data_IF_882126954739
#
_entry.id   IF_882126954739
#
_cell.length_a   1.000
_cell.length_b   1.000
_cell.length_c   1.000
_cell.angle_alpha   90.00
_cell.angle_beta   90.00
_cell.angle_gamma   90.00
#
_symmetry.space_group_name_H-M   'P 1'
#
loop_
_entity.id
_entity.type
_entity.pdbx_description
1 polymer ?
#
# COMPACT_ATOMS: atom_id res chain seq x y z
N UNK A 1 5.56 23.94 -20.28
CA UNK A 1 5.70 24.12 -19.08
C UNK A 1 5.89 22.83 -17.99
N UNK A 2 7.17 22.75 -18.20
CA UNK A 2 7.65 21.50 -16.68
C UNK A 2 7.81 22.72 -15.20
N UNK A 3 7.38 21.41 -14.61
CA UNK A 3 7.37 22.03 -13.02
C UNK A 3 8.64 21.22 -12.60
N UNK A 4 9.90 21.66 -11.91
CA UNK A 4 10.56 20.96 -11.46
C UNK A 4 10.58 21.02 -10.24
N UNK A 5 9.97 20.03 -8.98
CA UNK A 5 10.60 19.96 -7.81
C UNK A 5 11.72 19.68 -7.55
N UNK A 6 12.23 20.70 -6.47
CA UNK A 6 13.87 20.60 -5.61
C UNK A 6 13.44 19.68 -4.54
N UNK A 7 14.13 19.25 -4.08
CA UNK A 7 14.25 18.82 -2.58
C UNK A 7 15.21 19.56 -2.03
N UNK A 8 14.76 19.94 -1.13
CA UNK A 8 15.42 20.69 0.01
C UNK A 8 15.58 19.55 1.44
N UNK A 9 16.89 19.05 1.58
CA UNK A 9 16.79 17.74 2.52
C UNK A 9 17.23 19.25 3.81
N UNK A 10 16.27 19.07 4.88
CA UNK A 10 16.74 19.17 6.17
C UNK A 10 16.53 18.30 7.14
N UNK A 11 17.48 17.38 7.55
CA UNK A 11 17.09 16.63 8.62
C UNK A 11 16.16 15.85 9.26
N UNK A 12 15.87 14.42 9.15
CA UNK A 12 15.47 13.37 10.26
C UNK A 12 16.07 12.27 9.10
N UNK A 13 17.67 11.76 9.28
CA UNK A 13 18.40 10.71 9.18
C UNK A 13 18.57 9.83 10.03
N UNK A 14 16.82 9.12 10.49
CA UNK A 14 17.24 7.83 11.09
C UNK A 14 17.54 6.76 10.66
N UNK A 15 18.18 6.00 11.04
CA UNK A 15 18.79 4.63 10.38
C UNK A 15 17.92 3.11 10.07
N UNK A 16 16.32 3.55 10.52
CA UNK A 16 15.30 2.77 10.60
C UNK A 16 14.38 3.25 8.96
N UNK A 17 14.34 4.01 8.99
CA UNK A 17 13.72 4.72 7.54
C UNK A 17 14.48 4.58 6.31
N UNK A 18 15.60 4.43 6.68
CA UNK A 18 16.61 3.91 5.29
C UNK A 18 16.03 2.46 5.23
N UNK A 19 16.02 1.36 6.06
CA UNK A 19 16.02 0.49 5.94
C UNK A 19 14.79 -0.34 4.90
N UNK A 20 13.88 0.54 5.59
CA UNK A 20 11.99 0.54 5.66
C UNK A 20 12.22 0.63 3.72
N UNK A 21 12.86 1.32 3.03
CA UNK A 21 12.91 1.86 1.79
C UNK A 21 13.52 0.77 1.11
N UNK A 22 14.63 0.49 1.58
CA UNK A 22 15.51 -0.28 1.21
C UNK A 22 15.11 -1.98 0.83
N UNK A 23 14.38 -2.07 1.71
CA UNK A 23 14.10 -3.34 1.83
C UNK A 23 12.58 -3.79 0.92
N UNK A 24 12.13 -2.39 -0.16
CA UNK A 24 11.01 -3.08 -1.03
C UNK A 24 11.69 -3.80 -2.11
N UNK A 25 11.07 -4.63 -2.70
CA UNK A 25 11.80 -5.37 -3.93
C UNK A 25 12.30 -4.59 -5.16
N UNK A 26 13.44 -4.68 -4.97
CA UNK A 26 13.66 -3.35 -6.32
C UNK A 26 13.01 -3.56 -7.70
N UNK A 27 12.47 -2.40 -8.45
CA UNK A 27 11.50 -2.75 -9.73
C UNK A 27 11.90 -3.66 -10.88
N UNK A 28 11.50 -4.13 -11.17
CA UNK A 28 12.15 -5.57 -11.79
C UNK A 28 12.13 -4.43 -13.31
N UNK A 29 12.77 -3.58 -13.34
CA UNK A 29 12.78 -2.86 -14.60
C UNK A 29 13.98 -2.03 -14.34
N UNK A 30 15.35 -1.93 -13.89
CA UNK A 30 15.99 -0.51 -13.68
C UNK A 30 17.03 -0.86 -14.18
N UNK A 31 17.93 -1.54 -14.88
CA UNK A 31 19.44 -2.01 -15.83
C UNK A 31 20.45 -0.84 -15.00
N UNK A 32 20.90 -1.21 -13.72
CA UNK A 32 21.78 -0.91 -13.09
C UNK A 32 22.15 0.40 -12.76
N UNK A 33 21.92 1.07 -11.56
CA UNK A 33 22.68 2.32 -11.01
C UNK A 33 24.54 1.49 -10.10
N UNK A 34 25.42 1.74 -10.61
CA UNK A 34 26.86 1.68 -10.45
C UNK A 34 27.06 3.29 -9.80
N UNK A 35 27.62 2.66 -8.45
CA UNK A 35 28.35 4.04 -8.07
C UNK A 35 29.77 3.96 -7.79
N UNK A 36 30.21 4.78 -8.81
CA UNK A 36 31.51 4.90 -8.87
C UNK A 36 31.54 5.73 -8.31
N UNK A 37 33.13 5.61 -7.36
CA UNK A 37 34.15 6.70 -6.86
C UNK A 37 34.85 7.27 -8.11
N UNK A 38 34.89 8.82 -8.45
CA UNK A 38 36.16 9.22 -9.00
C UNK A 38 35.91 9.90 -10.58
N UNK A 39 35.92 11.30 -10.58
CA UNK A 39 36.48 12.07 -11.81
C UNK A 39 36.34 11.00 -13.07
N UNK A 40 35.24 11.99 -14.08
CA UNK A 40 35.37 11.54 -15.73
C UNK A 40 34.11 12.01 -16.36
N UNK A 41 33.64 13.02 -17.26
CA UNK A 41 32.78 13.43 -18.11
C UNK A 41 32.55 12.16 -18.91
N UNK A 42 30.87 12.38 -19.14
CA UNK A 42 30.26 12.02 -20.59
C UNK A 42 29.23 12.50 -20.55
N UNK A 43 29.24 13.11 -22.12
CA UNK A 43 28.37 14.08 -22.68
C UNK A 43 26.84 12.86 -22.68
N UNK A 44 25.81 13.57 -23.09
CA UNK A 44 24.46 12.97 -23.61
C UNK A 44 24.21 13.92 -24.23
N UNK A 45 24.18 13.39 -25.89
CA UNK A 45 23.86 14.05 -26.76
C UNK A 45 21.99 13.62 -26.85
N UNK A 46 21.14 14.24 -26.58
CA UNK A 46 19.94 14.53 -27.33
C UNK A 46 19.69 14.00 -28.76
N UNK A 47 18.87 13.71 -29.24
CA UNK A 47 18.70 13.54 -30.73
C UNK A 47 16.98 13.38 -30.71
N UNK A 48 16.30 14.52 -30.78
CA UNK A 48 15.48 14.58 -30.71
C UNK A 48 14.66 15.05 -32.49
N UNK A 49 14.10 13.94 -33.29
CA UNK A 49 13.34 14.11 -34.57
C UNK A 49 12.11 13.76 -34.32
N UNK A 50 11.13 14.70 -34.60
CA UNK A 50 9.53 14.84 -35.13
C UNK A 50 9.57 15.19 -36.31
N UNK A 51 9.10 14.15 -37.42
CA UNK A 51 8.75 15.20 -38.65
C UNK A 51 8.67 13.53 -39.58
N UNK A 52 7.69 13.50 -40.32
CA UNK A 52 7.21 13.06 -41.83
C UNK A 52 8.15 11.88 -41.94
N UNK A 53 7.55 11.26 -42.12
CA UNK A 53 7.90 9.69 -43.67
C UNK A 53 6.87 8.93 -43.90
N UNK A 54 6.07 8.32 -45.14
CA UNK A 54 5.21 7.58 -45.66
C UNK A 54 6.38 6.78 -46.23
N UNK A 55 6.33 5.01 -45.84
CA UNK A 55 6.80 4.60 -46.77
C UNK A 55 5.71 2.89 -46.67
N UNK A 56 5.08 2.50 -47.37
CA UNK A 56 4.38 0.87 -47.45
C UNK A 56 6.06 0.26 -48.04
N UNK A 57 5.57 -0.85 -47.56
CA UNK A 57 6.46 -2.04 -48.06
C UNK A 57 5.40 -3.13 -47.85
N UNK A 58 4.81 -4.52 -48.62
CA UNK A 58 4.11 -5.42 -48.61
C UNK A 58 5.08 -6.14 -48.86
N UNK A 59 4.87 -7.85 -48.40
CA UNK A 59 5.05 -8.67 -48.86
C UNK A 59 6.79 -9.67 -48.20
N UNK A 60 6.63 -11.17 -47.83
CA UNK A 60 5.91 -12.46 -48.07
C UNK A 60 5.73 -13.21 -47.12
N UNK A 61 4.45 -13.81 -47.26
CA UNK A 61 4.21 -15.43 -46.81
C UNK A 61 5.48 -16.48 -47.06
N UNK A 62 5.95 -17.01 -46.06
CA UNK A 62 6.67 -18.37 -45.68
C UNK A 62 7.07 -19.00 -45.16
N UNK A 63 5.98 -19.88 -44.94
CA UNK A 63 6.34 -21.34 -43.60
C UNK A 63 6.66 -22.72 -44.38
N UNK A 64 7.53 -23.10 -43.86
CA UNK A 64 7.66 -23.98 -42.22
C UNK A 64 8.92 -24.01 -41.86
N UNK A 65 9.38 -24.12 -40.65
CA UNK A 65 9.53 -24.86 -39.51
C UNK A 65 9.66 -24.66 -38.36
N UNK A 66 9.71 -24.83 -37.62
CA UNK A 66 10.09 -24.69 -35.73
C UNK A 66 9.67 -23.36 -35.44
N UNK A 67 8.77 -23.25 -34.72
CA UNK A 67 8.15 -21.92 -33.94
C UNK A 67 7.53 -22.69 -33.28
N UNK A 68 7.57 -22.89 -31.55
CA UNK A 68 6.11 -23.68 -30.65
C UNK A 68 5.91 -22.45 -30.92
N UNK A 69 4.12 -22.72 -30.95
CA UNK A 69 2.85 -21.63 -30.26
C UNK A 69 2.80 -22.23 -28.94
N UNK A 70 3.22 -21.34 -27.96
CA UNK A 70 2.67 -21.43 -27.01
C UNK A 70 1.32 -20.59 -26.89
N UNK A 71 0.09 -21.51 -26.99
CA UNK A 71 -1.45 -21.31 -26.55
C UNK A 71 -1.80 -20.53 -25.61
N UNK A 72 -1.98 -19.29 -26.02
CA UNK A 72 -2.73 -18.30 -24.41
C UNK A 72 -3.85 -19.47 -24.51
N UNK A 73 -4.06 -19.86 -23.76
CA UNK A 73 -6.04 -20.73 -23.19
C UNK A 73 -5.67 -20.65 -21.89
N UNK A 74 -6.60 -19.86 -20.56
CA UNK A 74 -7.52 -20.21 -19.66
C UNK A 74 -7.31 -20.51 -18.58
N UNK A 75 -6.47 -20.02 -17.44
CA UNK A 75 -6.84 -20.50 -16.19
C UNK A 75 -7.61 -19.89 -15.82
N UNK A 76 -9.05 -20.87 -15.87
CA UNK A 76 -9.94 -20.92 -14.99
C UNK A 76 -10.11 -20.34 -13.51
N UNK A 77 -10.43 -19.12 -13.31
CA UNK A 77 -10.68 -18.70 -12.37
C UNK A 77 -11.83 -19.26 -11.65
N UNK A 78 -11.55 -19.72 -10.90
CA UNK A 78 -12.13 -20.26 -9.17
C UNK A 78 -12.87 -19.41 -9.02
N UNK A 79 -13.80 -18.82 -8.76
CA UNK A 79 -14.43 -18.16 -7.76
C UNK A 79 -14.59 -18.89 -6.06
N UNK A 80 -14.14 -18.12 -5.06
CA UNK A 80 -14.40 -18.24 -3.74
C UNK A 80 -13.27 -18.98 -2.58
N UNK A 81 -11.79 -18.64 -3.46
CA UNK A 81 -10.66 -18.77 -2.30
C UNK A 81 -10.14 -17.04 -1.94
N UNK A 82 -10.12 -16.63 -0.76
CA UNK A 82 -9.10 -15.50 -0.83
C UNK A 82 -7.79 -15.63 -1.00
N UNK A 83 -7.22 -14.62 -1.75
CA UNK A 83 -5.93 -14.94 -2.07
C UNK A 83 -5.46 -14.76 -0.70
N UNK A 84 -4.59 -15.70 -0.31
CA UNK A 84 -4.01 -15.69 1.46
C UNK A 84 -2.78 -14.78 1.23
N UNK A 85 -3.00 -13.32 1.89
CA UNK A 85 -1.66 -12.80 1.76
C UNK A 85 -0.84 -13.62 2.19
N UNK A 86 0.54 -14.03 2.40
CA UNK A 86 1.25 -14.47 2.73
C UNK A 86 2.34 -13.70 3.91
N UNK A 87 2.23 -14.30 4.86
CA UNK A 87 3.14 -13.55 6.29
C UNK A 87 4.58 -13.15 5.58
N UNK A 88 5.35 -12.08 4.92
CA UNK A 88 6.75 -11.39 4.49
C UNK A 88 7.00 -10.99 6.46
N UNK A 89 8.40 -11.39 6.35
CA UNK A 89 9.36 -10.91 7.24
C UNK A 89 9.38 -9.54 7.57
N UNK A 90 8.23 -8.85 8.23
CA UNK A 90 8.16 -7.60 8.79
C UNK A 90 9.06 -7.01 9.87
N UNK A 91 10.11 -5.80 9.67
CA UNK A 91 10.65 -5.85 10.83
C UNK A 91 9.79 -4.47 11.74
N UNK A 92 9.20 -4.61 12.13
CA UNK A 92 8.43 -3.50 12.47
C UNK A 92 9.36 -2.05 13.24
N UNK A 93 8.89 -0.89 12.72
CA UNK A 93 9.84 0.18 12.98
C UNK A 93 9.77 0.63 15.05
N UNK A 94 10.50 1.49 15.13
CA UNK A 94 10.64 1.99 16.90
C UNK A 94 9.20 2.59 16.77
N UNK A 95 8.53 2.83 17.94
CA UNK A 95 6.96 3.51 18.18
C UNK A 95 7.39 4.75 17.46
N UNK A 96 7.98 5.13 18.16
CA UNK A 96 8.05 6.77 17.92
C UNK A 96 8.44 7.30 15.90
N UNK A 97 8.81 6.13 15.79
CA UNK A 97 9.00 6.57 13.93
C UNK A 97 7.74 6.18 13.12
N UNK A 98 6.40 5.43 13.87
CA UNK A 98 5.69 4.74 13.38
C UNK A 98 4.94 6.41 12.66
N UNK A 99 4.64 7.53 13.09
CA UNK A 99 4.41 8.78 12.67
C UNK A 99 4.57 9.17 11.66
N UNK A 100 6.41 8.85 11.02
CA UNK A 100 6.66 9.59 10.17
C UNK A 100 6.66 8.80 9.00
N UNK A 101 7.23 7.13 9.57
CA UNK A 101 6.82 5.93 8.67
C UNK A 101 5.64 6.17 7.85
N UNK A 102 4.31 5.97 8.27
CA UNK A 102 2.99 6.66 7.80
C UNK A 102 2.60 7.41 7.06
N UNK A 103 3.56 9.08 7.52
CA UNK A 103 3.51 9.92 6.22
C UNK A 103 4.12 9.53 5.27
N UNK A 104 5.11 9.01 5.47
CA UNK A 104 5.89 8.47 4.15
C UNK A 104 5.70 7.97 3.35
N UNK A 105 4.67 6.69 3.86
CA UNK A 105 3.71 5.54 2.84
C UNK A 105 2.66 6.50 2.22
N UNK A 106 2.14 7.29 3.09
CA UNK A 106 0.83 8.03 2.28
C UNK A 106 1.74 8.73 1.42
N UNK A 107 2.67 9.67 1.07
CA UNK A 107 3.46 10.11 0.22
C UNK A 107 3.81 9.43 -0.79
N UNK A 108 4.12 7.92 -0.89
CA UNK A 108 4.29 6.95 -1.56
C UNK A 108 2.97 6.78 -2.66
N UNK A 109 2.24 6.24 -2.07
CA UNK A 109 1.14 5.71 -2.24
C UNK A 109 0.50 7.07 -3.33
N UNK A 110 0.60 8.48 -2.67
CA UNK A 110 0.48 9.48 -3.36
C UNK A 110 0.81 10.23 -4.83
N UNK A 111 1.76 9.14 -4.76
CA UNK A 111 2.91 9.66 -5.78
C UNK A 111 2.98 8.54 -6.72
N UNK A 112 2.03 7.64 -7.01
CA UNK A 112 1.64 6.26 -7.76
C UNK A 112 2.37 5.08 -7.38
N UNK A 113 3.53 4.95 -6.40
CA UNK A 113 4.32 4.46 -6.22
C UNK A 113 3.68 2.63 -6.34
N UNK A 114 3.97 2.21 -7.06
CA UNK A 114 2.92 0.44 -7.05
C UNK A 114 3.54 -0.57 -5.57
N UNK A 115 4.61 -0.17 -5.45
CA UNK A 115 4.94 -1.18 -3.69
C UNK A 115 4.21 -0.02 -2.79
N UNK A 116 3.84 0.92 -2.78
CA UNK A 116 3.27 1.15 -1.53
C UNK A 116 1.88 0.39 -1.09
N UNK A 117 1.44 -0.11 -2.41
CA UNK A 117 0.16 -1.05 -2.04
C UNK A 117 -0.02 -2.07 -1.78
N UNK A 118 1.31 -2.65 -1.32
CA UNK A 118 1.63 -4.19 -0.87
C UNK A 118 2.69 -3.68 0.31
N UNK A 119 2.74 -4.35 1.93
CA UNK A 119 3.42 -4.24 2.55
C UNK A 119 3.55 -4.90 3.37
N UNK A 120 4.31 -5.83 4.46
CA UNK A 120 4.18 -7.15 5.28
C UNK A 120 3.61 -8.26 4.84
N UNK A 121 4.11 -8.34 3.34
CA UNK A 121 2.75 -9.24 2.49
C UNK A 121 1.15 -9.12 2.76
N UNK A 122 0.96 -7.82 2.94
CA UNK A 122 -0.30 -7.50 3.02
C UNK A 122 -0.85 -6.57 2.61
N UNK A 123 -1.95 -6.34 1.63
CA UNK A 123 -2.34 -5.31 0.37
C UNK A 123 -3.02 -3.99 1.64
N UNK A 124 -2.16 -2.75 1.40
CA UNK A 124 -2.56 -1.61 1.67
C UNK A 124 -4.01 -0.67 1.55
N UNK A 125 -4.40 0.06 1.88
CA UNK A 125 -5.63 1.14 2.41
C UNK A 125 -5.15 2.37 2.32
N UNK A 126 -5.25 3.55 1.71
CA UNK A 126 -4.88 4.77 2.21
C UNK A 126 -6.16 5.34 2.39
N UNK A 127 -6.65 5.48 4.24
CA UNK A 127 -7.49 6.14 4.96
C UNK A 127 -7.79 7.54 5.12
N UNK A 128 -8.79 8.64 4.36
CA UNK A 128 -8.62 9.88 4.75
C UNK A 128 -9.85 9.92 5.88
N UNK A 129 -9.35 10.97 6.79
CA UNK A 129 -10.57 10.83 7.97
C UNK A 129 -10.07 12.89 8.54
N UNK A 130 -11.43 13.23 8.89
CA UNK A 130 -11.51 14.56 9.87
C UNK A 130 -11.44 14.26 10.69
N UNK A 131 -10.34 15.28 11.34
CA UNK A 131 -9.41 15.00 12.63
C UNK A 131 -10.43 15.98 13.63
N UNK A 132 -11.41 14.72 14.64
CA UNK A 132 -12.15 15.34 15.95
C UNK A 132 -11.64 16.23 16.59
N UNK A 133 -10.48 16.45 16.44
CA UNK A 133 -10.23 17.83 17.58
C UNK A 133 -9.82 19.31 16.81
N UNK A 134 -9.16 18.80 15.59
CA UNK A 134 -8.56 20.31 14.56
C UNK A 134 -9.01 20.46 13.17
N UNK A 135 -10.64 19.29 13.01
CA UNK A 135 -10.95 19.82 12.07
C UNK A 135 -10.38 19.70 10.44
N UNK A 136 -9.22 19.51 10.70
CA UNK A 136 -8.12 19.00 9.47
C UNK A 136 -8.05 17.73 9.15
N UNK A 137 -8.30 17.49 7.87
CA UNK A 137 -8.35 16.31 6.85
C UNK A 137 -6.68 15.91 7.57
N UNK A 138 -7.17 14.40 7.63
CA UNK A 138 -5.48 13.44 8.08
C UNK A 138 -5.63 12.32 7.06
N UNK A 139 -4.69 11.80 6.71
CA UNK A 139 -4.52 10.18 5.66
C UNK A 139 -3.47 9.41 6.62
N UNK A 140 -3.95 8.00 6.26
CA UNK A 140 -3.29 7.23 6.53
C UNK A 140 -3.08 5.97 6.10
N UNK A 141 -1.94 5.64 6.12
CA UNK A 141 -1.54 4.48 4.95
C UNK A 141 -1.86 2.76 6.15
N UNK A 142 -2.77 1.98 5.60
CA UNK A 142 -3.05 0.73 6.84
C UNK A 142 -3.17 -0.52 6.09
N UNK A 143 -2.82 -1.33 7.02
CA UNK A 143 -2.77 -2.85 6.12
C UNK A 143 -3.98 -3.19 6.27
N UNK A 144 -4.88 -3.52 5.48
CA UNK A 144 -6.16 -4.39 5.60
C UNK A 144 -6.01 -6.32 4.77
N UNK A 145 -7.07 -6.31 6.14
CA UNK A 145 -7.38 -8.38 6.10
C UNK A 145 -8.73 -8.54 5.32
N UNK A 146 -8.75 -9.47 4.24
CA UNK A 146 -10.25 -9.05 3.65
C UNK A 146 -10.79 -10.73 4.57
N UNK A 147 -11.52 -10.48 5.20
CA UNK A 147 -12.13 -11.75 5.56
C UNK A 147 -13.23 -12.88 4.94
N UNK A 148 -13.34 -13.83 5.24
CA UNK A 148 -14.45 -14.79 4.58
C UNK A 148 -15.61 -14.38 3.99
N UNK A 149 -16.46 -13.36 4.03
CA UNK A 149 -17.07 -12.53 3.10
C UNK A 149 -16.97 -11.75 2.48
N UNK A 150 -15.35 -11.39 2.44
CA UNK A 150 -15.07 -10.40 1.57
C UNK A 150 -14.60 -8.87 2.00
N UNK A 151 -14.99 -9.03 3.45
CA UNK A 151 -15.13 -7.60 3.75
C UNK A 151 -13.75 -7.03 4.46
N UNK A 152 -12.78 -5.69 4.06
CA UNK A 152 -12.09 -5.05 4.72
C UNK A 152 -12.41 -4.96 5.77
N UNK A 153 -11.35 -5.68 7.11
CA UNK A 153 -10.76 -4.77 7.88
C UNK A 153 -9.58 -4.46 8.59
N UNK A 154 -9.81 -3.36 8.90
CA UNK A 154 -8.52 -2.69 9.18
C UNK A 154 -8.42 -2.66 11.22
N UNK A 155 -7.10 -3.02 11.67
CA UNK A 155 -6.68 -3.27 12.94
C UNK A 155 -6.17 -1.92 13.36
N UNK A 156 -6.71 -1.38 14.44
CA UNK A 156 -5.95 -0.40 15.47
C UNK A 156 -5.12 -0.70 16.67
N UNK A 157 -3.76 -1.32 15.74
CA UNK A 157 -2.98 -1.96 17.14
C UNK A 157 -1.83 -1.05 17.27
N UNK A 158 -1.53 -0.47 16.46
CA UNK A 158 -0.03 0.97 16.38
C UNK A 158 0.74 0.37 17.31
N UNK A 159 1.40 -1.12 16.73
CA UNK A 159 2.54 -1.84 17.77
C UNK A 159 2.18 -2.32 18.76
N UNK A 160 1.07 -2.47 19.37
CA UNK A 160 0.72 -3.07 20.77
C UNK A 160 1.18 -1.81 21.79
N UNK A 161 1.07 -0.26 20.91
CA UNK A 161 0.92 1.17 21.91
C UNK A 161 -0.11 0.85 22.95
N UNK A 162 -0.29 1.29 24.19
CA UNK A 162 -1.27 1.17 25.56
C UNK A 162 -2.23 2.20 24.93
N UNK A 163 -2.57 3.12 24.17
CA UNK A 163 -3.28 4.11 23.22
C UNK A 163 -3.66 3.77 21.70
N UNK A 164 -4.79 4.14 21.44
CA UNK A 164 -5.59 3.83 20.46
C UNK A 164 -4.56 5.08 19.40
N UNK A 165 -4.65 4.57 18.18
CA UNK A 165 -4.10 5.21 17.13
C UNK A 165 -5.06 6.42 16.73
N UNK A 166 -4.67 7.83 16.43
CA UNK A 166 -5.42 9.00 16.53
C UNK A 166 -6.46 8.67 14.91
N UNK A 167 -6.25 7.99 14.09
CA UNK A 167 -7.17 7.45 12.59
C UNK A 167 -8.39 7.23 13.60
N UNK A 168 -8.05 5.89 14.20
CA UNK A 168 -9.43 5.32 15.12
C UNK A 168 -10.37 6.32 15.79
N UNK A 169 -9.75 7.34 17.28
CA UNK A 169 -10.29 8.29 17.51
C UNK A 169 -10.32 9.06 16.56
N UNK A 170 -10.43 9.45 15.29
CA UNK A 170 -11.27 10.42 14.66
C UNK A 170 -12.59 9.21 13.74
N UNK A 171 -12.43 7.92 13.70
CA UNK A 171 -13.26 7.07 12.84
C UNK A 171 -14.64 7.20 14.36
N UNK A 172 -14.35 6.87 15.56
CA UNK A 172 -15.79 6.98 16.69
C UNK A 172 -16.28 8.49 16.37
N UNK A 173 -15.81 9.56 16.20
CA UNK A 173 -16.39 11.27 15.83
C UNK A 173 -17.37 11.04 14.31
N UNK A 174 -18.83 10.05 14.83
CA UNK A 174 -19.01 10.45 13.64
C UNK A 174 -20.14 10.93 12.85
N UNK A 175 -19.82 12.14 13.97
CA UNK A 175 -20.13 13.60 13.34
C UNK A 175 -19.71 13.96 12.84
N UNK A 176 -18.53 14.57 12.53
CA UNK A 176 -16.96 14.74 11.49
C UNK A 176 -16.79 13.59 10.69
N UNK A 177 -17.36 12.47 11.02
CA UNK A 177 -16.59 11.24 9.73
C UNK A 177 -18.05 9.88 9.68
N UNK A 178 -19.24 10.71 9.01
CA UNK A 178 -20.06 9.65 8.84
C UNK A 178 -20.07 8.53 8.00
N UNK A 179 -19.09 8.83 7.08
CA UNK A 179 -18.35 8.37 5.95
C UNK A 179 -17.13 8.36 5.74
N UNK A 180 -16.16 8.01 5.02
CA UNK A 180 -14.92 7.73 4.94
C UNK A 180 -14.61 7.28 4.00
N UNK A 181 -13.14 8.36 3.41
CA UNK A 181 -12.89 8.07 2.17
C UNK A 181 -11.54 6.71 2.04
N UNK A 182 -11.89 5.69 1.01
CA UNK A 182 -10.88 4.82 1.22
C UNK A 182 -10.29 4.71 0.03
N UNK A 183 -9.05 4.41 -0.22
CA UNK A 183 -8.23 4.26 -1.58
C UNK A 183 -7.32 2.85 -1.47
N UNK A 184 -7.78 2.27 -2.83
CA UNK A 184 -6.53 0.94 -2.65
C UNK A 184 -6.21 1.36 -3.79
N UNK A 185 -5.29 0.23 -4.10
CA UNK A 185 -4.69 0.41 -5.58
C UNK A 185 -6.02 -0.04 -6.79
N UNK A 186 -7.03 -0.42 -7.08
CA UNK A 186 -8.01 -0.37 -7.88
C UNK A 186 -8.90 1.25 -7.78
N UNK A 187 -8.48 1.98 -6.68
CA UNK A 187 -9.37 3.51 -6.92
C UNK A 187 -9.64 3.78 -5.31
N UNK A 188 -10.39 5.18 -5.19
CA UNK A 188 -11.48 5.44 -4.07
C UNK A 188 -12.54 5.19 -4.41
N UNK A 189 -12.93 5.26 -3.05
CA UNK A 189 -14.49 4.55 -2.41
C UNK A 189 -15.06 5.34 -1.45
N UNK A 190 -16.32 5.93 -1.24
CA UNK A 190 -16.62 6.46 0.20
C UNK A 190 -16.84 4.87 0.98
N UNK A 191 -16.68 4.86 2.09
CA UNK A 191 -17.13 3.77 3.18
C UNK A 191 -17.51 4.57 4.45
N UNK A 192 -18.21 3.35 5.46
CA UNK A 192 -18.44 3.34 6.58
C UNK A 192 -17.90 2.63 7.36
N UNK A 193 -17.07 3.55 8.30
CA UNK A 193 -16.70 2.17 9.37
C UNK A 193 -17.53 2.14 10.49
N UNK A 194 -17.12 0.73 10.77
CA UNK A 194 -17.77 -0.30 12.09
C UNK A 194 -16.91 -0.50 12.80
N UNK A 195 -16.78 0.10 13.96
CA UNK A 195 -15.65 -0.66 14.92
C UNK A 195 -16.81 -2.37 15.43
N UNK A 196 -15.77 -3.29 15.11
CA UNK A 196 -16.77 -4.56 16.04
C UNK A 196 -16.76 -4.56 17.32
N UNK A 197 -17.53 -5.51 18.34
CA UNK A 197 -17.78 -5.42 19.52
C UNK A 197 -17.90 -7.32 19.60
N UNK A 198 -18.32 -7.31 20.91
CA UNK A 198 -19.28 -8.53 21.70
C UNK A 198 -18.35 -10.10 20.92
N UNK A 199 -19.47 -11.02 20.40
CA UNK A 199 -19.22 -11.91 19.63
C UNK A 199 -18.45 -12.32 17.93
N UNK A 200 -18.58 -10.85 17.54
CA UNK A 200 -18.51 -10.40 15.79
C UNK A 200 -16.87 -10.27 16.39
N UNK A 201 -16.81 -9.09 17.28
CA UNK A 201 -14.83 -9.43 17.26
C UNK A 201 -14.38 -10.51 17.51
N UNK A 202 -14.34 -11.38 18.44
CA UNK A 202 -14.12 -12.50 18.74
C UNK A 202 -13.88 -13.48 17.30
N UNK A 203 -15.11 -13.34 17.07
CA UNK A 203 -15.03 -14.21 15.67
C UNK A 203 -13.81 -14.13 15.12
N UNK A 204 -14.15 -12.74 14.43
CA UNK A 204 -12.80 -11.81 13.45
C UNK A 204 -12.14 -11.95 13.99
N UNK A 205 -11.25 -11.51 15.43
CA UNK A 205 -10.33 -11.91 16.19
C UNK A 205 -9.45 -13.29 15.69
N UNK A 206 -10.47 -13.86 15.77
CA UNK A 206 -9.60 -15.86 15.78
C UNK A 206 -9.35 -16.02 14.13
N UNK A 207 -10.31 -15.64 13.69
CA UNK A 207 -10.00 -15.69 11.85
C UNK A 207 -8.51 -14.75 11.86
N UNK A 208 -8.38 -13.40 11.88
CA UNK A 208 -7.26 -12.81 11.30
C UNK A 208 -6.13 -13.29 12.22
N UNK A 209 -6.04 -13.92 13.44
CA UNK A 209 -4.68 -13.99 14.34
C UNK A 209 -4.39 -15.94 13.69
N UNK A 210 -5.46 -16.21 13.48
CA UNK A 210 -5.33 -17.72 12.50
C UNK A 210 -4.31 -17.58 11.14
N UNK A 211 -4.60 -16.47 10.45
CA UNK A 211 -3.82 -15.78 9.44
C UNK A 211 -2.63 -14.97 9.60
N UNK A 212 -2.86 -13.96 10.33
CA UNK A 212 -1.92 -13.16 10.69
C UNK A 212 -1.73 -13.01 12.27
N UNK A 213 -0.74 -14.48 12.51
CA UNK A 213 -0.19 -14.35 14.33
C UNK A 213 0.52 -13.37 14.85
N UNK A 214 0.99 -12.26 14.27
CA UNK A 214 1.65 -11.02 14.81
C UNK A 214 0.26 -10.06 15.33
N UNK A 215 -0.43 -10.25 14.77
CA UNK A 215 -2.00 -8.86 15.67
C UNK A 215 -1.53 -9.94 17.09
N UNK A 216 -1.45 -11.33 17.51
CA UNK A 216 -1.61 -11.84 18.95
C UNK A 216 -0.40 -11.52 19.32
N UNK A 217 0.75 -11.14 19.10
CA UNK A 217 1.64 -10.69 19.92
C UNK A 217 1.66 -9.11 20.29
N UNK A 218 1.12 -8.54 19.77
CA UNK A 218 0.56 -6.88 20.00
C UNK A 218 -0.33 -6.97 20.54
N UNK A 219 -1.53 -8.09 20.78
CA UNK A 219 -2.19 -7.64 22.08
C UNK A 219 -1.53 -7.94 23.40
N UNK A 220 -0.66 -9.36 23.73
CA UNK A 220 0.45 -9.31 24.18
C UNK A 220 0.60 -7.72 24.99
N UNK A 221 1.25 -7.19 24.47
CA UNK A 221 2.06 -5.73 24.79
C UNK A 221 1.32 -4.32 25.07
N UNK A 222 -0.32 -4.75 25.25
CA UNK A 222 -0.68 -3.67 25.96
C UNK A 222 -2.55 -4.44 26.67
N UNK A 223 -2.88 -3.87 27.46
CA UNK A 223 -4.27 -4.25 28.33
C UNK A 223 -5.57 -3.85 27.52
N UNK A 224 -5.30 -2.91 26.47
CA UNK A 224 -6.48 -2.67 25.88
C UNK A 224 -7.16 -3.55 24.56
N UNK A 225 -8.19 -4.01 24.65
CA UNK A 225 -8.84 -4.28 23.18
C UNK A 225 -7.94 -3.68 21.87
N UNK A 226 -7.54 -4.48 21.05
CA UNK A 226 -7.38 -3.50 19.83
C UNK A 226 -8.21 -3.82 19.11
N UNK A 227 -9.01 -2.77 18.08
CA UNK A 227 -10.25 -2.72 18.02
C UNK A 227 -10.32 -2.95 16.67
N UNK A 228 -11.21 -3.57 16.21
CA UNK A 228 -11.13 -3.84 14.71
C UNK A 228 -12.30 -3.30 14.21
N UNK A 229 -11.98 -2.26 12.88
CA UNK A 229 -12.69 -1.85 11.87
C UNK A 229 -13.02 -2.39 10.74
N UNK A 230 -14.73 -2.91 10.76
CA UNK A 230 -14.67 -3.29 9.60
C UNK A 230 -15.67 -2.00 8.64
N UNK A 231 -14.85 -2.20 7.48
CA UNK A 231 -15.07 -0.88 6.11
C UNK A 231 -15.78 -1.25 5.34
N UNK A 232 -17.36 -0.43 5.18
CA UNK A 232 -18.42 -1.01 4.43
C UNK A 232 -18.87 -0.10 3.26
N UNK A 233 -17.97 -0.36 1.95
CA UNK A 233 -18.31 0.20 0.88
C UNK A 233 -19.47 0.85 0.54
N UNK A 234 -19.80 2.30 0.15
CA UNK A 234 -20.96 3.01 0.21
C UNK A 234 -20.96 3.38 -1.62
N UNK A 235 -20.59 3.73 -1.57
CA UNK A 235 -20.19 4.32 -3.62
C UNK A 235 -19.08 5.06 -3.81
N UNK A 236 -18.72 4.99 -5.28
CA UNK A 236 -17.77 5.37 -5.86
C UNK A 236 -17.41 6.55 -5.40
N UNK A 237 -16.49 7.79 -5.66
CA UNK A 237 -15.99 8.74 -5.46
C UNK A 237 -16.44 9.60 -6.54
#
# INVERSE_FOLDING_TARGET
>A
MRVEMRWRNSDVTSTATSRYIARMPAPTSVKSIAIGAGSGLLEVVTVTRIGRERTRSRFGVDSPRNAILVDAKTSGRRPGMAESQKNEPYEEPPRDEIPGVSRMHVQAMEAGIEEAWTGAGMKQLMLRTVGRKSGNEHKVALPYWVDPEGRKIVVASFAGAPTHPHWYFNLEDKDANPEVQITTQDGSQWATADPLDGDEYQRIWDLLTADREFYRDYQTRTDRQIPLVRLVEQRPV
#
